data_IF_076951013763
#
_entry.id   IF_076951013763
#
_cell.length_a   1.000
_cell.length_b   1.000
_cell.length_c   1.000
_cell.angle_alpha   90.00
_cell.angle_beta   90.00
_cell.angle_gamma   90.00
#
_symmetry.space_group_name_H-M   'P 1'
#
loop_
_entity.id
_entity.type
_entity.pdbx_description
1 polymer ?
#
# COMPACT_ATOMS: atom_id res chain seq x y z
N UNK A 1 11.63 -4.54 29.14
CA UNK A 1 11.23 -5.19 27.88
C UNK A 1 11.88 -6.14 27.30
N UNK A 2 11.54 -7.46 27.21
CA UNK A 2 12.26 -8.74 26.83
C UNK A 2 12.41 -8.65 25.36
N UNK A 3 13.98 -8.71 25.15
CA UNK A 3 14.62 -9.00 24.26
C UNK A 3 14.23 -9.79 22.98
N UNK A 4 13.14 -8.72 22.07
CA UNK A 4 12.99 -10.49 21.16
C UNK A 4 14.18 -11.24 20.46
N UNK A 5 14.25 -12.47 21.18
CA UNK A 5 15.60 -13.24 19.99
C UNK A 5 15.41 -13.21 19.05
N UNK A 6 16.27 -12.64 18.10
CA UNK A 6 16.28 -12.66 16.67
C UNK A 6 16.54 -14.40 16.13
N UNK A 7 15.69 -14.78 14.76
CA UNK A 7 16.19 -16.41 14.12
C UNK A 7 17.20 -16.12 14.01
N UNK A 8 18.32 -17.29 14.49
CA UNK A 8 19.33 -17.64 14.28
C UNK A 8 19.37 -17.61 12.32
N UNK A 9 20.41 -16.57 11.61
CA UNK A 9 20.76 -16.84 10.08
C UNK A 9 20.07 -16.09 9.46
N UNK A 10 19.63 -14.83 10.16
CA UNK A 10 18.89 -13.91 9.37
C UNK A 10 20.15 -13.20 9.10
N UNK A 11 20.57 -12.82 8.13
CA UNK A 11 21.37 -11.97 7.71
C UNK A 11 20.91 -10.45 7.85
N UNK A 12 21.88 -9.53 8.99
CA UNK A 12 21.99 -8.36 9.59
C UNK A 12 21.70 -7.52 8.75
N UNK A 13 22.53 -7.49 7.33
CA UNK A 13 22.91 -6.67 6.23
C UNK A 13 21.77 -6.12 5.96
N UNK A 14 20.38 -6.23 5.84
CA UNK A 14 19.54 -6.14 5.57
C UNK A 14 18.45 -5.23 6.19
N UNK A 15 18.47 -5.14 7.60
CA UNK A 15 17.68 -4.13 8.21
C UNK A 15 18.67 -3.24 8.96
N UNK A 16 18.32 -1.81 8.45
CA UNK A 16 19.00 -0.68 9.08
C UNK A 16 17.37 0.14 10.05
N UNK A 17 17.77 0.06 10.99
CA UNK A 17 16.32 0.68 12.15
C UNK A 17 16.65 2.17 11.86
N UNK A 18 17.38 3.03 11.60
CA UNK A 18 17.49 4.04 10.95
C UNK A 18 16.41 4.52 9.99
N UNK A 19 17.14 3.84 8.59
CA UNK A 19 16.49 3.79 7.43
C UNK A 19 15.03 3.46 7.15
N UNK A 20 15.07 2.58 7.95
CA UNK A 20 13.68 1.32 7.76
C UNK A 20 12.43 1.98 8.43
N UNK A 21 12.96 2.29 10.01
CA UNK A 21 11.88 3.08 10.69
C UNK A 21 11.17 5.00 9.72
N UNK A 22 12.05 5.45 8.65
CA UNK A 22 12.29 6.66 7.69
C UNK A 22 11.05 6.06 6.82
N UNK A 23 11.74 5.14 5.81
CA UNK A 23 10.83 4.22 4.67
C UNK A 23 9.18 3.71 5.58
N UNK A 24 8.93 3.27 6.50
CA UNK A 24 7.69 2.96 7.26
C UNK A 24 6.74 4.02 7.34
N UNK A 25 7.58 5.34 7.69
CA UNK A 25 6.76 6.39 8.32
C UNK A 25 6.29 7.18 7.23
N UNK A 26 7.27 7.33 6.21
CA UNK A 26 7.29 7.98 4.97
C UNK A 26 6.15 7.42 4.55
N UNK A 27 6.13 5.80 3.92
CA UNK A 27 4.63 4.93 3.55
C UNK A 27 3.78 5.70 4.05
N UNK A 28 3.43 5.23 5.32
CA UNK A 28 1.68 5.94 5.65
C UNK A 28 1.79 7.26 5.72
N UNK A 29 3.02 8.11 5.79
CA UNK A 29 2.90 9.40 5.60
C UNK A 29 2.27 9.74 4.29
N UNK A 30 2.37 9.16 3.01
CA UNK A 30 2.52 8.97 1.68
C UNK A 30 0.48 8.45 1.68
N UNK A 31 0.75 7.41 1.61
CA UNK A 31 -0.77 7.10 1.73
C UNK A 31 -1.83 7.81 2.29
N UNK A 32 -1.88 8.73 3.77
CA UNK A 32 -2.34 9.39 4.05
C UNK A 32 -2.78 10.38 3.15
N UNK A 33 -1.86 11.27 2.80
CA UNK A 33 -1.83 12.52 1.97
C UNK A 33 -2.62 12.33 0.79
N UNK A 34 -2.23 10.98 -0.14
CA UNK A 34 -3.04 10.96 -1.20
C UNK A 34 -3.92 10.31 -1.19
N UNK A 35 -4.29 9.73 0.05
CA UNK A 35 -6.45 9.50 0.42
C UNK A 35 -6.48 10.44 0.50
N UNK A 36 -6.52 11.51 1.47
CA UNK A 36 -6.95 13.21 1.74
C UNK A 36 -6.80 13.35 0.71
N UNK A 37 -5.87 13.88 -0.40
CA UNK A 37 -6.41 14.83 -1.46
C UNK A 37 -7.55 14.44 -2.41
N UNK A 38 -8.05 13.42 -2.54
CA UNK A 38 -8.94 12.89 -3.40
C UNK A 38 -10.24 13.12 -3.14
N UNK A 39 -10.76 12.49 -2.04
CA UNK A 39 -11.67 12.37 -1.38
C UNK A 39 -11.94 12.20 0.13
N UNK A 40 -12.71 12.36 1.17
CA UNK A 40 -13.05 11.86 2.01
C UNK A 40 -13.40 10.30 2.59
N UNK A 41 -14.10 9.68 1.35
CA UNK A 41 -14.36 8.23 0.75
C UNK A 41 -12.82 7.66 1.22
N UNK A 42 -12.08 8.16 0.32
CA UNK A 42 -10.56 7.68 0.29
C UNK A 42 -9.76 7.92 1.51
N UNK A 43 -9.46 8.89 1.74
CA UNK A 43 -8.61 9.48 3.26
C UNK A 43 -8.82 8.88 4.25
N UNK A 44 -9.89 7.98 4.64
CA UNK A 44 -10.41 7.66 6.06
C UNK A 44 -10.45 6.08 5.53
N UNK A 45 -10.62 5.67 4.79
CA UNK A 45 -10.63 4.53 4.00
C UNK A 45 -9.64 3.96 3.19
N UNK A 46 -8.53 4.10 2.65
CA UNK A 46 -7.52 3.36 1.76
C UNK A 46 -7.39 1.94 2.33
N UNK A 47 -7.51 1.26 3.36
CA UNK A 47 -7.62 -0.03 3.58
C UNK A 47 -8.89 -0.88 4.17
N UNK A 48 -9.95 0.28 3.44
CA UNK A 48 -10.91 0.03 3.21
C UNK A 48 -11.01 -1.78 2.52
N UNK A 49 -12.21 -2.38 2.65
CA UNK A 49 -12.48 -2.80 1.21
C UNK A 49 -13.58 -2.52 0.38
N UNK A 50 -13.66 -3.38 -0.80
CA UNK A 50 -14.86 -2.27 -2.31
C UNK A 50 -15.76 -3.64 -2.35
N UNK A 51 -17.04 -2.82 -2.33
CA UNK A 51 -18.66 -3.65 -2.42
C UNK A 51 -18.69 -3.79 -3.78
N UNK A 52 -19.83 -4.88 -4.11
CA UNK A 52 -19.92 -4.75 -5.52
C UNK A 52 -20.23 -3.51 -6.08
N UNK A 53 -20.96 -2.39 -6.08
CA UNK A 53 -21.08 -0.97 -6.69
C UNK A 53 -19.96 0.06 -6.18
N UNK A 54 -18.80 -0.53 -6.11
CA UNK A 54 -17.33 0.17 -6.05
C UNK A 54 -17.43 1.25 -5.01
N UNK A 55 -18.32 1.18 -3.87
CA UNK A 55 -17.98 1.79 -2.88
C UNK A 55 -17.20 1.15 -1.81
N UNK A 56 -16.13 2.37 -1.23
CA UNK A 56 -15.15 2.17 -0.34
C UNK A 56 -15.72 1.57 1.26
N UNK A 57 -15.81 0.77 1.90
CA UNK A 57 -16.30 0.50 2.95
C UNK A 57 -15.06 0.68 3.98
N UNK A 58 -15.71 0.57 5.48
CA UNK A 58 -14.45 1.45 6.57
C UNK A 58 -14.12 0.18 7.02
N UNK A 59 -14.28 -1.28 6.74
CA UNK A 59 -13.92 -2.06 7.67
C UNK A 59 -12.38 -2.74 7.04
N UNK A 60 -11.45 -3.07 8.23
CA UNK A 60 -10.12 -2.72 7.87
C UNK A 60 -9.67 -4.45 6.53
N UNK A 61 -9.17 -4.38 5.22
CA UNK A 61 -9.34 -5.08 4.70
C UNK A 61 -7.66 -5.79 4.21
N UNK A 62 -7.32 -6.79 4.72
CA UNK A 62 -5.62 -7.13 4.97
C UNK A 62 -5.05 -6.94 3.23
N UNK A 63 -5.71 -7.31 2.48
CA UNK A 63 -5.09 -7.21 1.19
C UNK A 63 -4.70 -6.07 0.27
N UNK A 64 -5.82 -5.19 1.25
CA UNK A 64 -6.14 -4.01 0.44
C UNK A 64 -4.51 -3.27 1.05
N UNK A 65 -4.41 -2.89 2.47
CA UNK A 65 -2.99 -2.79 3.22
C UNK A 65 -1.94 -3.51 2.82
N UNK A 66 -1.61 -4.65 2.94
CA UNK A 66 -0.56 -5.23 2.25
C UNK A 66 -0.30 -4.63 0.77
N UNK A 67 -1.38 -4.31 -0.27
CA UNK A 67 -1.41 -4.48 -1.24
C UNK A 67 -0.27 -2.75 -1.61
N UNK A 68 -1.17 -2.19 -0.75
CA UNK A 68 -0.57 -0.70 -0.57
C UNK A 68 0.44 -0.10 -0.14
N UNK A 69 0.54 -0.80 1.58
CA UNK A 69 2.11 -0.41 1.69
C UNK A 69 2.92 -1.30 1.07
N UNK A 70 3.37 -2.43 0.56
CA UNK A 70 4.02 -3.06 0.20
C UNK A 70 4.23 -2.58 -1.27
N UNK A 71 3.25 -2.98 -2.22
CA UNK A 71 3.62 -1.84 -3.36
C UNK A 71 4.05 -0.78 -3.62
N UNK A 72 3.50 0.07 -2.89
CA UNK A 72 4.53 1.57 -2.75
C UNK A 72 6.07 1.68 -2.13
N UNK A 73 6.41 0.35 -1.61
CA UNK A 73 7.83 0.54 -1.33
C UNK A 73 9.14 0.44 -2.66
N UNK A 74 8.51 0.09 -3.70
CA UNK A 74 9.12 -0.27 -4.76
C UNK A 74 9.33 1.50 -5.44
N UNK A 75 8.43 1.94 -5.33
CA UNK A 75 8.23 3.47 -5.53
C UNK A 75 8.68 4.49 -4.68
N UNK A 76 8.61 4.07 -3.32
CA UNK A 76 8.44 5.36 -2.18
C UNK A 76 9.60 5.94 -2.18
N UNK A 77 10.86 6.33 -3.02
CA UNK A 77 12.35 6.78 -2.88
C UNK A 77 12.01 8.00 -3.87
N UNK A 78 10.87 7.78 -4.94
CA UNK A 78 10.86 8.51 -5.82
C UNK A 78 9.22 9.40 -5.35
N UNK A 79 8.32 9.23 -4.09
CA UNK A 79 7.61 10.02 -3.60
C UNK A 79 8.33 11.06 -2.80
N UNK A 80 7.70 12.22 -2.82
CA UNK A 80 7.82 13.59 -2.26
C UNK A 80 6.21 13.86 -1.52
N UNK A 81 6.31 13.68 0.05
CA UNK A 81 4.92 13.99 0.63
C UNK A 81 5.01 15.37 0.73
N UNK A 82 5.78 16.09 -0.11
CA UNK A 82 5.48 17.60 0.03
C UNK A 82 4.98 18.35 -1.06
N UNK A 83 4.90 17.38 -2.17
CA UNK A 83 4.54 17.38 -3.30
C UNK A 83 3.20 17.38 -3.88
N UNK A 84 2.15 18.34 -3.15
CA UNK A 84 0.68 18.03 -3.57
C UNK A 84 0.38 17.57 -4.86
N UNK A 85 0.92 17.63 -6.10
CA UNK A 85 0.45 17.61 -7.25
C UNK A 85 0.73 15.95 -7.61
N UNK A 86 2.00 15.30 -7.15
CA UNK A 86 2.15 14.22 -6.70
C UNK A 86 1.17 12.82 -5.64
N UNK A 87 1.26 13.88 -5.13
CA UNK A 87 -0.01 13.12 -4.15
C UNK A 87 -1.15 13.66 -3.84
N UNK A 88 -2.20 14.19 -5.35
CA UNK A 88 -3.35 13.97 -5.74
C UNK A 88 -3.16 12.80 -6.74
N UNK A 89 -2.18 12.70 -7.55
CA UNK A 89 -1.85 11.58 -8.57
C UNK A 89 -1.70 10.59 -7.68
N UNK A 90 -0.77 10.45 -7.08
CA UNK A 90 -1.08 8.92 -6.17
C UNK A 90 -2.84 8.70 -5.74
N UNK A 91 -3.12 9.47 -5.01
CA UNK A 91 -4.71 9.43 -4.10
C UNK A 91 -5.55 8.96 -5.77
N UNK A 92 -5.95 9.32 -6.52
CA UNK A 92 -6.63 9.19 -8.06
C UNK A 92 -5.84 7.77 -8.01
N UNK A 93 -4.76 7.33 -8.80
CA UNK A 93 -4.52 6.12 -8.60
C UNK A 93 -5.06 5.32 -7.60
N UNK A 94 -5.30 5.02 -6.26
CA UNK A 94 -5.33 4.66 -5.12
C UNK A 94 -7.13 4.23 -5.60
N UNK A 95 -7.72 5.77 -5.77
CA UNK A 95 -9.19 5.20 -6.30
C UNK A 95 -9.61 4.56 -7.46
N UNK A 96 -8.46 4.35 -8.49
CA UNK A 96 -8.62 3.77 -9.41
C UNK A 96 -8.71 2.23 -9.83
N UNK A 97 -7.16 2.04 -8.50
CA UNK A 97 -6.90 0.64 -8.20
C UNK A 97 -8.25 -0.09 -7.56
N UNK A 98 -8.68 0.81 -6.41
CA UNK A 98 -9.89 0.48 -5.86
C UNK A 98 -11.27 -0.02 -6.13
N UNK A 99 -11.15 0.93 -7.24
CA UNK A 99 -12.63 0.77 -8.71
C UNK A 99 -11.99 -0.45 -9.61
N UNK A 100 -11.42 -0.60 -9.77
CA UNK A 100 -10.39 -1.54 -11.04
C UNK A 100 -10.97 -3.30 -10.61
N UNK A 101 -12.12 -3.71 -11.55
CA UNK A 101 -12.72 -4.74 -11.25
C UNK A 101 -11.70 -6.35 -11.33
N UNK A 102 -10.58 -5.82 -11.38
CA UNK A 102 -9.21 -6.71 -11.89
C UNK A 102 -8.98 -6.81 -10.25
N UNK A 103 -8.77 -5.97 -9.26
CA UNK A 103 -8.59 -5.78 -7.89
C UNK A 103 -9.62 -7.34 -7.01
N UNK A 104 -10.38 -7.71 -8.03
CA UNK A 104 -11.14 -9.06 -6.72
C UNK A 104 -10.54 -10.23 -7.35
N UNK A 105 -9.22 -9.80 -8.46
CA UNK A 105 -8.57 -11.37 -8.44
C UNK A 105 -7.72 -11.09 -7.49
N UNK A 106 -6.79 -10.31 -7.16
CA UNK A 106 -5.94 -10.13 -5.76
C UNK A 106 -6.52 -10.17 -4.45
N UNK A 107 -7.74 -10.27 -4.54
CA UNK A 107 -8.34 -9.66 -2.98
C UNK A 107 -9.46 -11.16 -2.27
N UNK A 108 -9.90 -11.43 -1.39
CA UNK A 108 -10.66 -12.39 -1.10
C UNK A 108 -10.36 -13.82 -0.33
N UNK A 109 -11.62 -14.54 -0.19
CA UNK A 109 -11.12 -15.58 0.05
C UNK A 109 -10.19 -16.67 -1.04
N UNK A 110 -9.70 -17.55 -0.08
CA UNK A 110 -8.43 -18.42 -0.78
C UNK A 110 -6.83 -17.75 -0.98
N UNK A 111 -6.74 -16.36 -1.09
CA UNK A 111 -6.08 -15.95 -1.21
C UNK A 111 -4.82 -15.25 -0.02
N UNK A 112 -4.91 -16.18 0.62
CA UNK A 112 -3.83 -16.59 1.69
C UNK A 112 -2.08 -17.31 1.27
N UNK A 113 -1.82 -17.33 0.23
CA UNK A 113 -1.03 -18.15 -0.53
C UNK A 113 0.58 -17.48 -0.79
N UNK A 114 1.39 -17.92 -0.61
CA UNK A 114 3.15 -16.93 -1.53
C UNK A 114 2.54 -16.76 -3.18
N UNK A 115 1.49 -17.44 -3.64
CA UNK A 115 1.96 -17.10 -4.89
C UNK A 115 0.58 -15.96 -4.88
N UNK A 116 -0.85 -15.49 -3.99
CA UNK A 116 -1.14 -15.06 -4.28
C UNK A 116 -0.89 -13.98 -3.85
N UNK A 117 0.10 -13.94 -2.88
CA UNK A 117 1.37 -12.69 -2.33
C UNK A 117 1.53 -12.22 -3.04
N UNK A 118 2.56 -12.56 -4.14
CA UNK A 118 3.32 -11.89 -4.91
C UNK A 118 2.74 -11.57 -5.86
N UNK A 119 1.15 -12.16 -6.70
CA UNK A 119 0.43 -11.18 -7.97
C UNK A 119 0.06 -10.25 -6.56
N UNK A 120 -0.19 -10.15 -5.60
CA UNK A 120 -1.32 -9.18 -5.11
C UNK A 120 -0.23 -7.48 -4.67
N UNK A 121 1.06 -8.21 -4.58
CA UNK A 121 2.01 -6.79 -4.55
C UNK A 121 2.50 -6.27 -5.73
N UNK A 122 2.45 -7.29 -6.34
CA UNK A 122 3.12 -6.89 -8.07
C UNK A 122 1.81 -6.56 -8.82
N UNK A 123 0.60 -6.78 -8.84
CA UNK A 123 -0.52 -6.21 -9.14
C UNK A 123 -0.83 -4.50 -8.83
N UNK A 124 -0.80 -4.42 -7.51
CA UNK A 124 -0.31 -3.21 -6.74
C UNK A 124 0.94 -2.12 -7.08
N UNK A 125 1.94 -2.72 -7.30
CA UNK A 125 2.78 -2.07 -7.63
C UNK A 125 3.50 -1.44 -9.20
N UNK A 126 2.52 -2.46 -10.08
CA UNK A 126 2.77 -1.98 -11.36
C UNK A 126 1.72 -0.84 -11.67
N UNK A 127 0.73 -0.68 -10.91
CA UNK A 127 -0.78 0.30 -11.03
C UNK A 127 -0.40 1.73 -10.30
N UNK A 128 0.77 1.25 -9.57
CA UNK A 128 1.15 2.81 -8.64
C UNK A 128 2.08 3.48 -9.01
N UNK A 129 3.10 2.26 -10.12
CA UNK A 129 4.45 2.39 -11.11
C UNK A 129 3.97 3.77 -12.24
N UNK A 130 2.69 3.54 -12.57
CA UNK A 130 2.35 4.06 -13.85
C UNK A 130 2.07 6.00 -13.22
N UNK A 131 2.41 6.19 -11.89
CA UNK A 131 2.47 7.97 -11.93
C UNK A 131 3.10 8.26 -11.94
N UNK A 132 4.78 7.83 -12.19
CA UNK A 132 6.20 8.67 -12.35
C UNK A 132 6.06 8.18 -14.32
N UNK A 133 5.75 8.07 -14.89
CA UNK A 133 6.00 7.73 -16.47
C UNK A 133 4.88 8.89 -17.10
#
# INVERSE_FOLDING_TARGET
MEAASAPEGVDRSVFDPVRDEEDFLKTFQVLRLAAESVSDEVGSKIFGSVDSRGRIKGQFAVYHFEGFSLGLQKILNSLNPNDSAQMKLLGKKALEIKKDPELRNHTGGGKNTVRAYKARVEYFTSKLFEILV
#
